data_IF_463068646637
#
_entry.id   IF_463068646637
#
_cell.length_a   1.000
_cell.length_b   1.000
_cell.length_c   1.000
_cell.angle_alpha   90.00
_cell.angle_beta   90.00
_cell.angle_gamma   90.00
#
_symmetry.space_group_name_H-M   'P 1'
#
loop_
_entity.id
_entity.type
_entity.pdbx_description
1 polymer ?
#
# COMPACT_ATOMS: atom_id res chain seq x y z
N UNK A 1 -27.40 0.92 8.08
CA UNK A 1 -26.70 -0.57 8.45
C UNK A 1 -25.81 -0.26 7.23
N UNK A 2 -24.47 -0.33 7.15
CA UNK A 2 -23.96 -0.50 5.84
C UNK A 2 -23.52 -2.22 5.95
N UNK A 3 -23.33 -2.85 4.91
CA UNK A 3 -23.30 -4.18 4.96
C UNK A 3 -21.87 -4.87 5.50
N UNK A 4 -21.99 -5.73 6.50
CA UNK A 4 -20.71 -6.44 7.13
C UNK A 4 -19.44 -6.23 5.85
N UNK A 5 -19.79 -6.59 4.91
CA UNK A 5 -18.61 -6.93 3.94
C UNK A 5 -18.45 -5.70 3.85
N UNK A 6 -18.44 -4.82 3.61
CA UNK A 6 -18.06 -3.27 3.46
C UNK A 6 -17.27 -2.85 4.60
N UNK A 7 -17.62 -3.07 5.71
CA UNK A 7 -17.02 -2.77 7.03
C UNK A 7 -15.66 -3.88 6.50
N UNK A 8 -15.45 -4.97 6.75
CA UNK A 8 -14.67 -6.05 6.70
C UNK A 8 -13.80 -5.63 5.80
N UNK A 9 -14.13 -4.88 4.31
CA UNK A 9 -13.40 -4.96 3.50
C UNK A 9 -12.57 -3.51 3.61
N UNK A 10 -12.75 -2.12 4.06
CA UNK A 10 -12.55 -1.30 4.36
C UNK A 10 -11.28 -1.55 5.62
N UNK A 11 -11.43 -1.90 6.72
CA UNK A 11 -10.41 -2.32 8.00
C UNK A 11 -9.27 -3.35 7.41
N UNK A 12 -9.59 -4.32 6.10
CA UNK A 12 -8.25 -5.11 5.91
C UNK A 12 -7.89 -4.09 4.82
N UNK A 13 -8.29 -3.36 4.02
CA UNK A 13 -7.37 -2.15 2.87
C UNK A 13 -6.79 -1.31 4.01
N UNK A 14 -7.30 -0.83 5.14
CA UNK A 14 -6.21 0.14 5.71
C UNK A 14 -4.90 -1.09 6.55
N UNK A 15 -5.65 -2.08 6.99
CA UNK A 15 -4.29 -3.47 7.61
C UNK A 15 -3.60 -3.36 6.72
N UNK A 16 -3.45 -3.66 5.23
CA UNK A 16 -2.55 -4.15 4.10
C UNK A 16 -2.21 -2.86 3.90
N UNK A 17 -2.11 -1.43 3.71
CA UNK A 17 -2.07 -0.50 3.89
C UNK A 17 -0.18 -0.13 4.99
N UNK A 18 -0.65 -1.12 6.13
CA UNK A 18 0.18 -0.90 7.54
C UNK A 18 1.50 -2.36 6.67
N UNK A 19 2.65 -1.95 7.17
CA UNK A 19 4.00 -2.07 7.12
C UNK A 19 4.19 -3.38 8.25
N UNK A 20 3.07 -4.47 8.60
CA UNK A 20 2.80 -5.05 9.65
C UNK A 20 3.03 -6.47 9.04
N UNK A 21 3.88 -7.36 9.80
CA UNK A 21 3.74 -8.67 9.66
C UNK A 21 2.33 -9.56 9.23
N UNK A 22 2.10 -10.47 7.64
CA UNK A 22 0.86 -10.66 7.67
C UNK A 22 -0.05 -11.07 9.03
N UNK A 23 0.71 -12.13 9.86
CA UNK A 23 -0.56 -12.53 10.74
C UNK A 23 -0.74 -11.60 12.14
N UNK A 24 0.15 -10.51 12.14
CA UNK A 24 -0.20 -9.54 13.54
C UNK A 24 -1.24 -8.20 12.44
N UNK A 25 -1.15 -8.10 11.33
CA UNK A 25 -2.10 -7.28 11.17
C UNK A 25 -3.19 -8.00 10.69
N UNK A 26 -3.62 -8.91 10.21
CA UNK A 26 -4.75 -10.08 10.57
C UNK A 26 -5.19 -10.27 11.99
N UNK A 27 -4.30 -10.07 13.18
CA UNK A 27 -4.95 -10.56 14.72
C UNK A 27 -5.51 -8.88 14.60
N UNK A 28 -4.86 -8.34 13.96
CA UNK A 28 -5.26 -6.97 14.56
C UNK A 28 -6.57 -6.17 13.77
N UNK A 29 -7.12 -6.72 12.62
CA UNK A 29 -8.27 -6.66 11.72
C UNK A 29 -9.38 -7.74 12.34
N UNK A 30 -9.08 -8.80 13.36
CA UNK A 30 -9.71 -9.45 13.78
C UNK A 30 -10.59 -8.96 15.20
N UNK A 31 -9.69 -8.27 15.75
CA UNK A 31 -9.64 -7.65 17.13
C UNK A 31 -10.73 -6.23 17.22
N UNK A 32 -10.23 -5.48 15.95
CA UNK A 32 -10.97 -4.18 15.51
C UNK A 32 -12.55 -4.57 15.04
N UNK A 33 -12.48 -5.85 14.55
CA UNK A 33 -13.97 -6.30 14.08
C UNK A 33 -14.79 -7.37 15.06
N UNK A 34 -14.29 -7.42 16.31
CA UNK A 34 -14.79 -8.13 17.10
C UNK A 34 -15.37 -6.87 18.18
N UNK A 35 -14.47 -5.87 18.34
CA UNK A 35 -14.77 -4.63 18.77
C UNK A 35 -15.35 -4.06 18.70
N UNK A 36 -16.42 -3.96 17.24
CA UNK A 36 -17.24 -3.07 16.60
C UNK A 36 -18.69 -4.24 16.25
N UNK A 37 -18.28 -4.93 16.05
CA UNK A 37 -19.40 -6.32 16.10
C UNK A 37 -19.73 -6.22 14.32
N UNK A 38 -18.79 -5.34 13.64
CA UNK A 38 -19.11 -4.95 11.98
C UNK A 38 -20.19 -4.46 11.77
N UNK A 39 -20.44 -3.15 12.42
CA UNK A 39 -22.09 -2.70 12.99
C UNK A 39 -21.78 -1.45 11.89
N UNK A 40 -20.84 -0.69 11.89
CA UNK A 40 -20.34 0.67 11.28
C UNK A 40 -19.42 0.74 10.69
N UNK A 41 -18.73 1.34 9.43
CA UNK A 41 -17.40 1.83 9.44
C UNK A 41 -16.57 2.53 10.52
N UNK A 42 -17.95 3.98 10.89
CA UNK A 42 -17.12 4.64 12.26
C UNK A 42 -16.50 4.00 12.85
N UNK A 43 -17.41 3.19 13.86
CA UNK A 43 -16.97 2.28 14.99
C UNK A 43 -16.27 1.66 14.71
N UNK A 44 -15.91 0.86 13.69
CA UNK A 44 -14.81 -0.05 13.30
C UNK A 44 -13.52 0.41 12.85
N UNK A 45 -13.63 1.29 12.32
CA UNK A 45 -12.39 1.98 12.28
C UNK A 45 -11.55 2.95 13.84
N UNK A 46 -12.82 3.49 14.76
CA UNK A 46 -12.33 4.12 16.02
C UNK A 46 -11.55 2.83 16.95
N UNK A 47 -12.31 1.68 16.48
CA UNK A 47 -12.21 0.04 17.30
C UNK A 47 -10.43 0.15 16.68
N UNK A 48 -10.13 -0.01 15.35
CA UNK A 48 -9.11 0.02 15.06
C UNK A 48 -7.74 0.55 15.51
N UNK A 49 -8.35 1.93 15.44
CA UNK A 49 -7.13 3.31 16.06
C UNK A 49 -7.00 2.27 17.90
N UNK A 50 -8.01 2.02 18.34
CA UNK A 50 -8.08 1.82 19.97
C UNK A 50 -6.96 0.59 19.67
N UNK A 51 -7.14 -0.40 19.09
CA UNK A 51 -6.31 -1.36 19.39
C UNK A 51 -4.70 -1.23 18.21
N UNK A 52 -4.59 -0.33 17.50
CA UNK A 52 -3.19 -0.02 17.19
C UNK A 52 -2.33 0.71 18.51
N UNK A 53 -3.47 1.91 19.19
CA UNK A 53 -2.93 2.17 20.57
C UNK A 53 -2.48 1.45 21.00
N UNK A 54 -3.63 0.45 21.56
CA UNK A 54 -3.16 -0.76 22.80
C UNK A 54 -1.90 -1.38 22.35
N UNK A 55 -1.41 -1.88 21.35
CA UNK A 55 -0.22 -2.65 20.76
C UNK A 55 0.77 -1.83 20.37
N UNK A 56 1.10 -0.09 20.80
CA UNK A 56 1.93 0.01 20.93
C UNK A 56 2.46 0.37 19.37
N UNK A 57 1.72 0.25 18.13
CA UNK A 57 2.20 0.36 16.92
C UNK A 57 2.19 1.55 16.76
N UNK A 58 3.82 1.82 15.68
CA UNK A 58 4.21 3.35 15.70
C UNK A 58 3.30 3.77 14.46
N UNK A 59 2.93 4.86 14.74
CA UNK A 59 1.49 5.72 13.68
C UNK A 59 2.01 6.44 12.96
N UNK A 60 3.19 6.89 13.56
CA UNK A 60 4.48 7.78 12.88
C UNK A 60 4.69 9.16 13.34
N UNK A 61 5.03 10.44 12.95
CA UNK A 61 5.38 11.73 13.53
C UNK A 61 4.58 12.38 14.57
N UNK A 62 4.53 12.48 15.56
CA UNK A 62 3.57 13.19 16.39
C UNK A 62 3.92 14.66 16.86
N UNK A 63 2.73 15.58 16.56
CA UNK A 63 3.26 17.04 16.85
C UNK A 63 3.65 17.53 18.26
N UNK A 64 4.12 18.28 18.90
CA UNK A 64 4.59 19.60 19.91
C UNK A 64 3.55 19.05 20.96
N UNK A 65 2.43 18.74 20.57
CA UNK A 65 0.89 18.28 21.69
C UNK A 65 1.20 16.74 22.04
N UNK A 66 1.43 15.82 21.58
CA UNK A 66 1.67 14.47 21.38
C UNK A 66 0.59 13.54 20.23
N UNK A 67 -0.36 14.62 19.63
CA UNK A 67 -0.99 14.21 18.91
C UNK A 67 -0.78 13.74 16.99
N UNK A 68 -1.14 12.74 16.82
CA UNK A 68 -0.26 12.40 15.63
C UNK A 68 -0.65 13.25 14.49
N UNK A 69 0.03 13.62 13.17
CA UNK A 69 -0.08 14.51 12.46
C UNK A 69 -0.89 13.86 11.23
N UNK A 70 -2.19 14.44 11.19
CA UNK A 70 -3.31 14.11 9.69
C UNK A 70 -2.64 13.86 8.87
N UNK A 71 -1.53 14.80 8.39
CA UNK A 71 -1.28 15.41 6.74
C UNK A 71 0.11 14.49 6.67
N UNK A 72 0.66 14.05 7.85
CA UNK A 72 2.15 12.79 7.10
C UNK A 72 1.70 10.89 7.07
N UNK A 73 1.83 10.21 6.06
CA UNK A 73 1.22 9.29 5.98
C UNK A 73 1.46 8.54 6.99
N UNK A 74 1.13 7.00 7.59
CA UNK A 74 2.13 6.55 8.97
C UNK A 74 3.13 5.99 7.93
N UNK A 75 4.10 5.70 8.91
CA UNK A 75 5.34 5.19 8.77
C UNK A 75 5.17 3.75 8.73
N UNK A 76 4.12 3.37 9.11
CA UNK A 76 4.10 1.95 8.88
C UNK A 76 3.49 1.58 7.51
N UNK A 77 3.37 2.65 6.46
CA UNK A 77 3.25 2.58 5.07
C UNK A 77 4.11 1.88 4.66
N UNK A 78 4.04 0.88 3.87
CA UNK A 78 4.83 -0.29 2.90
C UNK A 78 5.61 0.80 1.89
N UNK A 79 7.26 1.03 1.63
CA UNK A 79 7.44 1.29 1.03
C UNK A 79 6.42 1.78 -0.59
N UNK A 80 6.19 2.04 -1.30
CA UNK A 80 6.35 1.94 -2.77
C UNK A 80 7.18 1.45 -3.19
N UNK A 81 7.90 0.42 -3.18
CA UNK A 81 9.26 -0.20 -4.02
C UNK A 81 8.99 0.08 -5.35
N UNK A 82 9.41 1.11 -6.00
CA UNK A 82 9.19 1.65 -7.48
C UNK A 82 9.55 0.23 -7.93
N UNK A 83 8.86 -0.13 -9.16
CA UNK A 83 9.22 -1.25 -9.79
C UNK A 83 10.13 -0.82 -10.19
N UNK A 84 11.81 -1.04 -10.34
CA UNK A 84 12.64 -1.12 -10.85
C UNK A 84 12.85 0.07 -11.94
N UNK A 85 13.04 1.42 -11.21
CA UNK A 85 13.16 2.65 -12.10
C UNK A 85 13.86 2.61 -12.57
N UNK A 86 13.87 2.63 -13.85
CA UNK A 86 14.64 2.53 -15.08
C UNK A 86 15.92 3.68 -15.05
N UNK A 87 17.08 3.14 -14.17
CA UNK A 87 17.68 4.56 -13.69
C UNK A 87 18.71 5.20 -14.87
N UNK A 88 18.68 4.73 -16.17
CA UNK A 88 19.55 4.96 -17.46
C UNK A 88 18.34 4.98 -18.28
N UNK A 89 17.34 5.48 -18.73
CA UNK A 89 16.11 5.33 -19.47
C UNK A 89 16.62 6.13 -21.04
N UNK A 90 18.10 6.89 -21.00
CA UNK A 90 19.00 6.72 -22.02
C UNK A 90 19.66 5.58 -22.87
N UNK A 91 19.99 5.04 -22.09
CA UNK A 91 20.70 3.26 -22.53
C UNK A 91 19.78 2.80 -22.57
N UNK A 92 18.34 2.54 -22.06
CA UNK A 92 17.42 1.68 -22.66
C UNK A 92 16.86 2.05 -24.08
N UNK A 93 16.61 3.57 -24.08
CA UNK A 93 16.36 3.82 -25.60
C UNK A 93 17.60 3.95 -26.88
N UNK A 94 18.68 3.85 -26.33
CA UNK A 94 19.39 3.74 -27.70
C UNK A 94 19.65 2.31 -27.80
N UNK A 95 19.58 1.49 -27.04
CA UNK A 95 19.82 0.02 -26.93
C UNK A 95 18.45 -0.86 -28.15
N UNK A 96 17.29 -0.10 -27.33
CA UNK A 96 15.90 0.17 -28.38
C UNK A 96 16.13 0.00 -29.92
N UNK A 97 16.49 1.72 -30.06
CA UNK A 97 16.97 2.52 -31.33
C UNK A 97 18.09 1.29 -32.42
N UNK A 98 18.91 1.23 -31.79
CA UNK A 98 20.19 0.11 -32.27
C UNK A 98 19.47 -1.36 -32.69
N UNK A 99 18.85 -2.14 -32.14
CA UNK A 99 17.49 -3.23 -31.98
C UNK A 99 17.07 -2.98 -33.24
N UNK A 100 16.85 -1.44 -33.35
CA UNK A 100 15.18 -1.08 -34.19
C UNK A 100 16.44 -1.41 -35.70
N UNK A 101 17.44 -0.30 -35.63
CA UNK A 101 17.87 -0.40 -36.96
C UNK A 101 18.86 -1.60 -37.43
N UNK A 102 19.12 -2.01 -36.36
CA UNK A 102 19.66 -4.09 -37.18
C UNK A 102 18.69 -4.87 -37.79
N UNK A 103 17.48 -5.05 -37.16
CA UNK A 103 16.42 -5.04 -37.79
C UNK A 103 15.59 -4.10 -38.76
N UNK A 104 15.60 -3.38 -39.22
CA UNK A 104 15.70 -2.76 -40.66
C UNK A 104 16.72 -2.84 -41.30
N UNK A 105 17.85 -3.24 -41.09
CA UNK A 105 18.76 -3.66 -42.16
C UNK A 105 19.25 -4.55 -42.53
N UNK A 106 19.09 -5.71 -41.34
CA UNK A 106 19.14 -7.15 -41.39
C UNK A 106 18.27 -8.09 -41.30
N UNK A 107 16.74 -7.60 -41.35
CA UNK A 107 15.43 -8.13 -41.30
C UNK A 107 15.33 -8.88 -42.70
N UNK A 108 15.02 -9.84 -42.67
CA UNK A 108 14.06 -10.19 -44.04
C UNK A 108 13.66 -9.21 -44.53
N UNK A 109 14.13 -8.76 -45.68
CA UNK A 109 13.33 -8.25 -46.58
C UNK A 109 11.86 -8.70 -47.20
N UNK A 110 10.68 -8.34 -46.22
CA UNK A 110 9.62 -8.95 -46.91
C UNK A 110 9.16 -8.62 -48.83
N UNK A 111 9.83 -9.62 -49.39
CA UNK A 111 9.55 -9.51 -50.74
C UNK A 111 7.78 -9.56 -50.63
N UNK A 112 7.09 -8.91 -51.04
CA UNK A 112 5.95 -8.91 -51.24
C UNK A 112 5.85 -10.39 -52.86
#
# INVERSE_FOLDING_TARGET
MESWQVVRDRILLYVRAMDLPPFKGLELALDALKQSEASSIEEAMDALESCIVKQKIDLGVRNAKGEHISSVPPMTRGTMVSKNFDRTPWLTALNKFILRWARNLFGPSRSR
#
